data_IF_708677769686
#
_entry.id   IF_708677769686
#
_cell.length_a   1.000
_cell.length_b   1.000
_cell.length_c   1.000
_cell.angle_alpha   90.00
_cell.angle_beta   90.00
_cell.angle_gamma   90.00
#
_symmetry.space_group_name_H-M   'P 1'
#
loop_
_entity.id
_entity.type
_entity.pdbx_description
1 polymer ?
#
# COMPACT_ATOMS: atom_id res chain seq x y z
N UNK A 1 -7.53 16.18 -0.80
CA UNK A 1 -5.75 16.02 -0.95
C UNK A 1 -5.66 15.79 -1.96
N UNK A 2 -4.28 15.78 -2.36
CA UNK A 2 -3.82 15.84 -4.05
C UNK A 2 -4.03 14.56 -4.59
N UNK A 3 -3.99 14.58 -6.00
CA UNK A 3 -3.64 13.31 -6.49
C UNK A 3 -2.42 12.98 -6.91
N UNK A 4 -2.26 11.72 -6.71
CA UNK A 4 -0.91 10.97 -7.03
C UNK A 4 -0.76 10.44 -8.20
N UNK A 5 -1.88 9.98 -8.65
CA UNK A 5 -1.93 9.29 -10.18
C UNK A 5 -2.95 9.58 -10.37
N UNK A 6 -3.22 8.92 -11.75
CA UNK A 6 -4.55 9.26 -12.43
C UNK A 6 -5.83 8.22 -11.44
N UNK A 7 -5.52 7.13 -10.98
CA UNK A 7 -6.56 6.47 -10.27
C UNK A 7 -6.28 6.66 -8.52
N UNK A 8 -5.02 7.20 -8.27
CA UNK A 8 -5.15 7.08 -7.05
C UNK A 8 -4.87 8.80 -6.43
N UNK A 9 -5.12 9.05 -5.31
CA UNK A 9 -5.47 10.21 -4.45
C UNK A 9 -5.09 9.96 -3.36
N UNK A 10 -3.86 10.75 -2.51
CA UNK A 10 -3.07 10.67 -1.72
C UNK A 10 -3.89 10.41 -0.47
N UNK A 11 -5.45 10.61 -0.27
CA UNK A 11 -6.28 10.21 0.95
C UNK A 11 -6.01 8.56 1.11
N UNK A 12 -6.57 7.85 -0.10
CA UNK A 12 -6.30 6.82 0.58
C UNK A 12 -5.32 6.14 1.10
N UNK A 13 -3.98 6.54 0.94
CA UNK A 13 -2.62 5.94 1.66
C UNK A 13 -2.84 6.09 2.83
N UNK A 14 -3.46 7.34 3.58
CA UNK A 14 -3.22 8.03 4.65
C UNK A 14 -4.56 8.07 5.55
N UNK A 15 -5.73 7.46 5.16
CA UNK A 15 -7.02 7.27 5.88
C UNK A 15 -7.50 5.75 5.56
N UNK A 16 -7.79 5.14 7.05
CA UNK A 16 -8.71 4.03 7.40
C UNK A 16 -9.18 3.94 8.44
N UNK A 17 -10.65 2.56 8.06
CA UNK A 17 -11.70 2.59 8.83
C UNK A 17 -10.57 2.21 10.10
N UNK A 18 -9.50 1.78 10.19
CA UNK A 18 -9.27 1.62 11.60
C UNK A 18 -8.70 2.59 12.36
N UNK A 19 -8.62 3.46 11.74
CA UNK A 19 -8.04 5.13 12.69
C UNK A 19 -9.08 5.73 13.25
N UNK A 20 -9.50 6.06 14.68
CA UNK A 20 -10.02 7.03 15.28
C UNK A 20 -9.60 8.61 14.63
N UNK A 21 -10.28 9.45 15.04
CA UNK A 21 -10.30 11.02 14.45
C UNK A 21 -8.83 11.41 15.10
N UNK A 22 -8.39 10.75 15.85
CA UNK A 22 -7.12 11.89 16.61
C UNK A 22 -6.14 10.66 15.61
N UNK A 23 -6.39 9.38 15.86
CA UNK A 23 -5.10 8.47 14.98
C UNK A 23 -4.66 9.50 13.80
N UNK A 24 -6.17 9.69 13.01
CA UNK A 24 -6.06 9.80 11.49
C UNK A 24 -5.79 11.37 11.30
N UNK A 25 -5.72 12.10 12.40
CA UNK A 25 -4.83 13.40 12.22
C UNK A 25 -3.72 13.38 12.58
N UNK A 26 -3.22 12.80 13.38
CA UNK A 26 -1.68 12.01 13.67
C UNK A 26 -0.65 11.24 12.26
N UNK A 27 -1.24 10.40 11.66
CA UNK A 27 -1.39 9.93 10.44
C UNK A 27 -0.81 10.97 9.51
N UNK A 28 -2.04 12.16 9.76
CA UNK A 28 -1.26 13.40 7.90
C UNK A 28 -0.39 13.94 8.73
N UNK A 29 -0.32 14.18 9.73
CA UNK A 29 1.10 15.68 10.45
C UNK A 29 2.20 14.41 10.07
N UNK A 30 2.69 13.42 10.91
CA UNK A 30 3.65 12.94 10.21
C UNK A 30 3.98 12.30 8.79
N UNK A 31 3.26 12.62 7.97
CA UNK A 31 3.29 12.35 6.25
C UNK A 31 3.70 13.68 5.83
N UNK A 32 2.95 14.74 6.57
CA UNK A 32 3.40 16.17 6.07
C UNK A 32 4.89 16.42 6.30
N UNK A 33 5.50 16.06 7.79
CA UNK A 33 6.42 15.98 8.44
C UNK A 33 7.64 15.53 7.84
N UNK A 34 7.43 14.26 6.80
CA UNK A 34 8.57 13.34 6.34
C UNK A 34 8.87 12.95 5.22
N UNK A 35 9.63 13.50 4.54
CA UNK A 35 9.77 13.59 2.95
C UNK A 35 9.85 12.00 2.69
N UNK A 36 10.85 11.09 3.11
CA UNK A 36 11.19 9.66 2.97
C UNK A 36 9.53 9.38 2.59
N UNK A 37 8.89 9.38 3.67
CA UNK A 37 7.08 8.86 3.47
C UNK A 37 6.54 9.11 2.69
N UNK A 38 6.63 10.45 2.20
CA UNK A 38 6.04 11.14 0.65
C UNK A 38 6.76 10.65 -0.51
N UNK A 39 7.82 10.18 -0.55
CA UNK A 39 8.63 9.56 -1.92
C UNK A 39 7.87 7.98 -1.82
N UNK A 40 7.78 7.56 -0.66
CA UNK A 40 8.04 6.13 -0.86
C UNK A 40 6.32 5.93 -1.08
N UNK A 41 5.59 6.49 -0.49
CA UNK A 41 4.16 6.61 -1.20
C UNK A 41 3.75 7.42 -3.18
N UNK A 42 4.39 8.13 -3.11
CA UNK A 42 4.04 8.45 -4.39
C UNK A 42 4.80 7.34 -5.42
N UNK A 43 5.78 6.56 -4.92
CA UNK A 43 6.88 5.63 -5.78
C UNK A 43 5.42 4.11 -6.02
N UNK A 44 5.10 3.68 -4.30
CA UNK A 44 3.93 2.89 -3.98
C UNK A 44 2.74 2.72 -5.05
N UNK A 45 2.58 3.98 -5.07
CA UNK A 45 1.43 4.83 -5.95
C UNK A 45 1.71 4.51 -7.37
N UNK A 46 2.51 4.73 -7.93
CA UNK A 46 3.39 4.93 -9.28
C UNK A 46 2.99 2.66 -9.71
N UNK A 47 3.45 1.48 -8.76
CA UNK A 47 3.44 1.05 -8.90
C UNK A 47 2.02 0.36 -8.88
N UNK A 48 0.83 0.85 -8.19
CA UNK A 48 -0.04 0.35 -7.97
C UNK A 48 -1.45 0.63 -8.54
N UNK A 49 -0.77 1.82 -9.53
CA UNK A 49 -0.97 2.28 -11.19
C UNK A 49 -0.82 1.56 -12.31
N UNK A 50 0.05 1.47 -12.45
CA UNK A 50 0.37 -0.07 -13.58
C UNK A 50 -0.66 -1.04 -12.71
N UNK A 51 -0.51 -1.36 -11.84
CA UNK A 51 -1.65 -2.87 -11.64
C UNK A 51 -3.30 -2.53 -12.27
N UNK A 52 -3.52 -1.35 -11.45
CA UNK A 52 -4.64 -0.76 -11.79
C UNK A 52 -5.29 -0.45 -13.41
N UNK A 53 -4.39 -0.28 -14.35
CA UNK A 53 -4.11 -0.20 -15.89
C UNK A 53 -3.94 -1.70 -16.13
N UNK A 54 -3.57 -2.33 -15.80
CA UNK A 54 -3.49 -4.31 -16.01
C UNK A 54 -4.98 -4.78 -15.73
N UNK A 55 -5.29 -4.16 -14.57
CA UNK A 55 -6.28 -5.58 -13.89
C UNK A 55 -7.73 -4.83 -14.98
N UNK A 56 -7.93 -3.60 -14.97
CA UNK A 56 -9.20 -3.00 -15.93
C UNK A 56 -9.94 -2.60 -14.74
N UNK A 57 -9.99 -2.59 -13.09
CA UNK A 57 -11.08 -2.71 -12.60
C UNK A 57 -10.61 -2.02 -11.17
N UNK A 58 -11.34 -1.34 -10.55
CA UNK A 58 -10.82 -0.35 -8.88
C UNK A 58 -10.29 -1.24 -8.63
N UNK A 59 -8.88 -0.75 -7.87
CA UNK A 59 -8.06 -1.35 -7.09
C UNK A 59 -7.91 -0.19 -5.96
N UNK A 60 -8.79 -1.21 -4.69
CA UNK A 60 -9.03 -0.35 -3.28
C UNK A 60 -8.01 -0.53 -2.04
N UNK A 61 -7.32 0.84 -1.52
CA UNK A 61 -6.44 0.31 -0.35
C UNK A 61 -7.43 0.12 0.99
N UNK A 62 -6.61 -0.77 1.03
CA UNK A 62 -7.42 -0.79 2.71
C UNK A 62 -7.13 -0.38 4.02
N UNK A 63 -5.29 -0.91 3.74
CA UNK A 63 -4.64 0.52 4.34
C UNK A 63 -3.42 0.59 3.68
N UNK A 64 -2.54 1.58 4.04
CA UNK A 64 -1.67 1.89 3.63
C UNK A 64 -0.38 2.21 3.98
N UNK A 65 -0.14 3.46 4.61
CA UNK A 65 0.51 4.36 5.79
C UNK A 65 0.04 3.85 7.01
N UNK A 66 0.65 3.25 7.87
CA UNK A 66 0.63 2.75 9.04
C UNK A 66 1.82 3.54 9.95
N UNK A 67 1.99 4.25 10.57
CA UNK A 67 2.91 5.27 11.99
C UNK A 67 3.24 4.19 12.62
N UNK A 68 4.38 3.95 13.34
CA UNK A 68 5.16 3.08 14.22
C UNK A 68 3.96 3.54 15.24
N UNK A 69 3.71 5.01 15.32
CA UNK A 69 2.73 4.71 16.86
C UNK A 69 1.65 3.79 16.70
N UNK A 70 0.75 3.42 15.65
CA UNK A 70 -0.01 2.94 15.89
C UNK A 70 0.48 1.80 15.91
N UNK A 71 0.97 0.83 14.69
CA UNK A 71 1.61 -0.75 15.42
C UNK A 71 2.00 -1.36 16.49
N UNK A 72 2.59 0.00 17.21
CA UNK A 72 3.07 -0.42 18.38
C UNK A 72 1.79 -0.54 19.44
N UNK A 73 1.03 0.60 19.24
CA UNK A 73 -0.54 0.35 20.00
C UNK A 73 -1.13 -0.61 20.07
N UNK A 74 -0.89 -1.30 19.09
CA UNK A 74 -1.54 -2.72 18.36
C UNK A 74 -0.85 -3.92 18.72
N UNK A 75 -0.03 -3.69 19.26
CA UNK A 75 1.06 -4.72 20.30
C UNK A 75 2.28 -5.32 19.16
N UNK A 76 2.05 -4.77 17.73
CA UNK A 76 3.62 -5.32 17.03
C UNK A 76 5.00 -4.47 17.54
N UNK A 77 5.87 -4.83 16.59
CA UNK A 77 7.55 -4.44 16.85
C UNK A 77 7.41 -2.63 16.10
N UNK A 78 6.46 -2.37 15.18
CA UNK A 78 6.90 -1.46 14.37
C UNK A 78 7.92 -1.31 13.35
N UNK A 79 8.07 -2.75 12.53
CA UNK A 79 9.21 -2.74 11.47
C UNK A 79 8.68 -2.78 10.38
N UNK A 80 7.24 -2.71 10.56
CA UNK A 80 6.53 -3.54 8.73
C UNK A 80 6.79 -2.48 7.66
N UNK A 81 6.72 -2.97 6.80
CA UNK A 81 7.10 -1.91 5.65
C UNK A 81 5.74 -1.14 5.91
N UNK A 82 4.76 -0.94 6.00
CA UNK A 82 3.72 0.04 6.32
C UNK A 82 4.17 1.25 6.91
N UNK A 83 4.77 1.14 8.16
CA UNK A 83 5.41 2.22 8.77
C UNK A 83 6.36 3.00 8.21
N UNK A 84 7.03 2.47 6.76
CA UNK A 84 7.89 3.49 5.73
C UNK A 84 7.20 4.04 4.57
N UNK A 85 5.78 3.27 4.49
CA UNK A 85 4.43 4.08 3.62
C UNK A 85 5.49 3.51 2.19
N UNK A 86 5.68 1.80 2.47
CA UNK A 86 6.14 1.62 1.10
C UNK A 86 5.32 0.23 0.73
N UNK A 87 4.14 0.31 1.94
CA UNK A 87 3.07 -1.04 1.57
C UNK A 87 1.64 -0.79 1.69
N UNK A 88 0.93 -1.64 1.10
CA UNK A 88 -0.53 -1.08 0.67
C UNK A 88 -1.02 -2.87 0.79
N UNK A 89 -2.51 -3.13 1.79
CA UNK A 89 -2.95 -4.21 1.37
C UNK A 89 -4.41 -4.04 0.62
N UNK A 90 -4.15 -4.42 -0.48
CA UNK A 90 -5.63 -4.40 -1.47
C UNK A 90 -6.17 -5.19 -1.78
N UNK A 91 -7.27 -4.47 -2.34
CA UNK A 91 -8.65 -5.72 -3.02
C UNK A 91 -8.91 -5.14 -4.67
N UNK A 92 -8.76 -6.04 -5.53
CA UNK A 92 -9.50 -5.29 -6.93
C UNK A 92 -10.98 -6.03 -7.03
N UNK A 93 -12.03 -5.20 -7.54
CA UNK A 93 -13.60 -5.23 -7.49
C UNK A 93 -13.64 -6.16 -8.38
N UNK A 94 -13.92 -7.50 -7.58
CA UNK A 94 -14.52 -8.65 -8.75
C UNK A 94 -13.47 -9.46 -8.80
N UNK A 95 -12.28 -9.48 -8.12
CA UNK A 95 -11.08 -10.03 -8.26
C UNK A 95 -10.52 -10.80 -7.50
N UNK A 96 -10.46 -12.34 -7.52
CA UNK A 96 -9.88 -12.96 -6.35
C UNK A 96 -7.98 -12.56 -5.64
N UNK A 97 -8.23 -12.87 -4.56
CA UNK A 97 -6.97 -12.05 -4.15
C UNK A 97 -5.55 -13.14 -4.91
N UNK A 98 -5.71 -14.21 -4.76
CA UNK A 98 -4.85 -14.90 -5.32
C UNK A 98 -4.66 -14.53 -7.37
N UNK A 99 -5.60 -14.22 -7.94
CA UNK A 99 -5.69 -13.87 -9.17
C UNK A 99 -4.57 -12.60 -9.19
N UNK A 100 -4.94 -10.85 -8.36
CA UNK A 100 -4.35 -10.23 -8.20
C UNK A 100 -2.97 -10.83 -8.01
N UNK A 101 -2.70 -11.58 -6.77
CA UNK A 101 -1.19 -11.83 -6.43
C UNK A 101 -0.31 -12.52 -7.84
N UNK A 102 -1.11 -12.88 -8.46
CA UNK A 102 -0.86 -13.10 -9.94
C UNK A 102 0.09 -12.89 -10.84
N UNK A 103 -1.23 -11.62 -11.26
CA UNK A 103 -1.08 -10.38 -11.74
C UNK A 103 0.43 -9.50 -11.32
N UNK A 104 0.48 -9.24 -10.23
CA UNK A 104 1.41 -8.66 -9.68
C UNK A 104 2.84 -9.32 -9.84
N UNK A 105 2.61 -11.06 -9.76
CA UNK A 105 3.91 -11.30 -9.83
C UNK A 105 4.06 -11.48 -11.04
N UNK A 106 3.49 -11.13 -12.31
CA UNK A 106 3.50 -11.23 -13.64
C UNK A 106 4.19 -10.10 -14.07
N UNK A 107 3.69 -8.87 -13.39
CA UNK A 107 4.29 -7.59 -13.53
C UNK A 107 5.60 -7.25 -13.20
N UNK A 108 5.89 -7.96 -11.82
CA UNK A 108 6.89 -7.69 -11.59
C UNK A 108 8.19 -8.74 -12.19
N UNK A 109 7.54 -9.97 -13.19
CA UNK A 109 9.09 -10.92 -13.55
C UNK A 109 8.59 -10.03 -15.26
N UNK A 110 7.80 -9.10 -15.84
CA UNK A 110 8.45 -8.25 -16.83
C UNK A 110 8.77 -6.93 -16.12
N UNK A 111 9.47 -6.70 -15.37
CA UNK A 111 9.82 -5.33 -14.65
C UNK A 111 9.05 -4.24 -14.93
N UNK A 112 7.82 -4.33 -14.85
CA UNK A 112 6.68 -3.45 -14.79
C UNK A 112 6.18 -2.75 -13.82
N UNK A 113 6.42 -3.85 -12.53
CA UNK A 113 6.22 -3.05 -11.18
C UNK A 113 7.41 -3.69 -10.23
N UNK A 114 7.67 -2.85 -9.59
CA UNK A 114 8.92 -2.66 -8.35
C UNK A 114 8.83 -4.62 -7.57
N UNK A 115 10.31 -5.30 -7.42
CA UNK A 115 10.28 -6.42 -6.45
C UNK A 115 9.89 -6.02 -5.16
N UNK A 116 9.37 -6.80 -4.63
CA UNK A 116 8.91 -6.44 -2.88
C UNK A 116 8.38 -7.72 -2.42
N UNK A 117 8.01 -7.33 -1.46
CA UNK A 117 7.05 -8.34 -0.23
C UNK A 117 4.98 -8.72 -0.81
N UNK A 118 4.93 -9.24 -1.68
CA UNK A 118 3.88 -10.25 -1.95
C UNK A 118 3.55 -11.64 -1.32
N UNK A 119 1.74 -11.21 -0.92
CA UNK A 119 1.22 -12.44 0.00
C UNK A 119 -0.29 -12.16 -0.39
N UNK A 120 -0.73 -13.06 -0.93
CA UNK A 120 -2.20 -13.34 -1.22
C UNK A 120 -3.01 -13.48 0.66
N UNK A 121 -3.73 -12.68 1.43
CA UNK A 121 -4.44 -13.60 2.21
C UNK A 121 -5.74 -13.91 1.81
N UNK A 122 -6.93 -14.25 2.40
CA UNK A 122 -8.16 -14.87 1.89
C UNK A 122 -8.79 -13.57 1.41
N UNK A 123 -9.35 -12.42 2.07
CA UNK A 123 -9.67 -11.04 1.29
C UNK A 123 -9.00 -10.34 0.89
N UNK A 124 -7.62 -9.97 0.71
CA UNK A 124 -6.72 -8.78 0.73
C UNK A 124 -5.47 -9.78 0.23
N UNK A 125 -5.03 -8.28 -0.59
CA UNK A 125 -3.05 -8.77 -1.35
C UNK A 125 -2.42 -7.91 -0.39
N UNK A 126 -1.46 -7.81 0.30
CA UNK A 126 0.09 -7.74 0.45
C UNK A 126 0.51 -7.06 -0.46
N UNK A 127 1.16 -5.98 -0.84
CA UNK A 127 2.13 -5.62 -1.75
C UNK A 127 3.17 -4.54 -0.92
N UNK A 128 4.56 -4.66 -1.26
CA UNK A 128 5.18 -3.43 -1.21
C UNK A 128 6.39 -3.70 -1.54
N UNK A 129 7.18 -2.40 -2.10
CA UNK A 129 8.32 -1.81 -2.45
C UNK A 129 9.95 -2.26 -1.90
N UNK A 130 9.59 -2.87 -1.25
CA UNK A 130 11.53 -2.87 -0.31
C UNK A 130 11.98 -3.70 -0.79
N UNK A 131 12.05 -3.64 -2.47
CA UNK A 131 13.31 -4.23 -3.64
C UNK A 131 13.43 -5.81 -3.61
N UNK A 132 13.28 -6.19 -2.11
CA UNK A 132 14.10 -7.59 -2.40
C UNK A 132 12.53 -9.16 -2.61
N UNK A 133 12.81 -9.72 -2.31
CA UNK A 133 11.52 -10.97 -2.34
C UNK A 133 11.56 -11.34 -1.60
N UNK A 134 9.96 -11.19 -1.31
CA UNK A 134 9.66 -11.74 -0.37
C UNK A 134 8.64 -12.22 -0.36
N UNK A 135 7.98 -13.62 -0.23
CA UNK A 135 6.67 -13.98 -0.25
C UNK A 135 6.61 -15.47 1.10
N UNK A 136 4.98 -14.71 1.27
CA UNK A 136 4.71 -15.70 2.67
C UNK A 136 3.15 -16.03 2.54
#
# INVERSE_FOLDING_TARGET
MKQLTKNFNLSEFLRSKWFDKETQAKVIMLYNETNSIQHNIQKLANQLQTLRNEVGVPVIINIAYRPVFYEVSKGRDGTSQHTLGKAADITAQGLKPKYVASKIEQLINSGDMLQGGLSAYSTFVHYDIRKTRARW
#
